data_IF_403893764923
#
_entry.id   IF_403893764923
#
_cell.length_a   1.000
_cell.length_b   1.000
_cell.length_c   1.000
_cell.angle_alpha   90.00
_cell.angle_beta   90.00
_cell.angle_gamma   90.00
#
_symmetry.space_group_name_H-M   'P 1'
#
loop_
_entity.id
_entity.type
_entity.pdbx_description
1 polymer ?
#
# COMPACT_ATOMS: atom_id res chain seq x y z
N UNK A 1 11.73 25.70 6.81
CA UNK A 1 11.03 25.77 5.72
C UNK A 1 12.42 24.73 4.25
N UNK A 2 12.17 23.15 5.05
CA UNK A 2 13.29 22.21 4.20
C UNK A 2 12.42 21.06 3.56
N UNK A 3 12.61 21.59 1.93
CA UNK A 3 11.95 20.48 1.34
C UNK A 3 12.73 19.40 0.54
N UNK A 4 12.09 18.49 0.68
CA UNK A 4 12.48 16.98 -0.50
C UNK A 4 14.18 16.86 -0.39
N UNK A 5 14.45 15.79 -0.31
CA UNK A 5 15.18 14.71 -0.27
C UNK A 5 15.41 13.59 0.14
N UNK A 6 14.00 13.28 0.74
CA UNK A 6 13.98 11.60 1.52
C UNK A 6 12.75 11.03 0.65
N UNK A 7 12.07 11.29 -0.56
CA UNK A 7 11.20 10.99 -1.25
C UNK A 7 12.01 10.28 -2.40
N UNK A 8 13.86 10.18 -2.71
CA UNK A 8 14.14 9.42 -3.82
C UNK A 8 14.71 8.00 -2.83
N UNK A 9 14.68 8.13 -1.82
CA UNK A 9 15.49 6.83 -1.30
C UNK A 9 13.93 5.84 -0.80
N UNK A 10 12.56 5.98 -0.88
CA UNK A 10 11.73 5.47 -0.42
C UNK A 10 11.16 4.47 -1.67
N UNK A 11 11.47 4.81 -2.82
CA UNK A 11 11.05 4.36 -3.83
C UNK A 11 11.37 3.04 -4.39
N UNK A 12 13.04 2.80 -3.98
CA UNK A 12 13.88 1.41 -4.23
C UNK A 12 13.00 0.56 -3.02
N UNK A 13 12.76 0.59 -1.94
CA UNK A 13 12.16 -0.38 -0.97
C UNK A 13 10.67 -0.50 -1.13
N UNK A 14 9.99 -0.12 -2.39
CA UNK A 14 8.47 -0.32 -2.67
C UNK A 14 8.04 -1.40 -2.92
N UNK A 15 7.16 -2.11 -2.41
CA UNK A 15 6.43 -3.81 -2.96
C UNK A 15 6.35 -3.43 -4.41
N UNK A 16 5.97 -1.96 -5.11
CA UNK A 16 5.43 -1.96 -6.53
C UNK A 16 6.37 -1.99 -7.66
N UNK A 17 8.31 -2.18 -6.86
CA UNK A 17 9.58 -2.61 -7.87
C UNK A 17 9.70 -4.17 -8.36
N UNK A 18 8.76 -5.09 -7.64
CA UNK A 18 9.03 -5.85 -7.64
C UNK A 18 7.95 -6.41 -8.63
N UNK A 19 8.51 -7.19 -9.54
CA UNK A 19 7.52 -7.45 -10.78
C UNK A 19 6.64 -8.66 -10.57
N UNK A 20 6.82 -9.37 -9.45
CA UNK A 20 6.08 -10.62 -9.15
C UNK A 20 4.90 -10.18 -8.17
N UNK A 21 5.28 -9.50 -7.82
CA UNK A 21 4.28 -8.34 -7.14
C UNK A 21 3.18 -7.84 -7.72
N UNK A 22 3.69 -6.98 -8.56
CA UNK A 22 2.65 -6.34 -9.58
C UNK A 22 1.70 -7.08 -10.21
N UNK A 23 2.56 -8.39 -10.80
CA UNK A 23 1.44 -9.58 -11.52
C UNK A 23 0.03 -10.29 -10.47
N UNK A 24 0.62 -10.39 -9.26
CA UNK A 24 -0.05 -10.61 -8.30
C UNK A 24 -1.64 -9.45 -8.03
N UNK A 25 -0.41 -8.45 -7.91
CA UNK A 25 -1.75 -7.09 -7.76
C UNK A 25 -2.74 -7.09 -8.42
N UNK A 26 -2.27 -7.05 -9.64
CA UNK A 26 -3.42 -7.26 -11.04
C UNK A 26 -4.46 -8.35 -10.68
N UNK A 27 -4.53 -9.16 -10.66
CA UNK A 27 -5.29 -10.50 -9.80
C UNK A 27 -5.88 -10.16 -8.73
N UNK A 28 -5.54 -8.78 -7.44
CA UNK A 28 -6.35 -8.91 -6.10
C UNK A 28 -7.60 -7.68 -6.91
N UNK A 29 -8.82 -7.56 -5.79
CA UNK A 29 -9.46 -6.65 -5.53
C UNK A 29 -9.42 -5.19 -6.00
N UNK A 30 -10.49 -4.16 -6.24
CA UNK A 30 -9.80 -2.95 -6.08
C UNK A 30 -9.43 -2.59 -5.01
N UNK A 31 -9.83 -2.81 -3.70
CA UNK A 31 -9.88 -2.50 -2.62
C UNK A 31 -7.95 -3.04 -2.33
N UNK A 32 -7.99 -3.49 -2.63
CA UNK A 32 -6.55 -4.26 -2.18
C UNK A 32 -5.55 -3.37 -3.23
N UNK A 33 -5.70 -3.49 -4.38
CA UNK A 33 -5.02 -2.57 -5.06
C UNK A 33 -4.58 -1.05 -4.76
N UNK A 34 -5.81 -0.53 -4.23
CA UNK A 34 -5.59 1.21 -3.77
C UNK A 34 -4.93 0.69 -2.09
N UNK A 35 -4.82 0.17 -1.36
CA UNK A 35 -4.07 -0.08 -0.11
C UNK A 35 -2.81 -0.69 -0.47
N UNK A 36 -2.36 -0.81 -1.44
CA UNK A 36 -1.29 -1.15 -2.35
C UNK A 36 -0.69 0.70 -2.67
N UNK A 37 -1.61 1.32 -3.10
CA UNK A 37 -0.88 2.19 -3.41
C UNK A 37 -0.55 3.32 -2.90
N UNK A 38 -1.31 3.17 -1.70
CA UNK A 38 -1.68 4.13 -0.71
C UNK A 38 -0.01 3.78 0.11
N UNK A 39 0.26 2.52 0.61
CA UNK A 39 1.53 2.11 0.79
C UNK A 39 3.30 2.45 0.56
N UNK A 40 2.53 2.50 -1.03
CA UNK A 40 3.51 3.09 -1.93
C UNK A 40 4.25 4.89 -1.63
N UNK A 41 3.80 5.73 -0.84
CA UNK A 41 3.82 7.06 -0.37
C UNK A 41 4.62 7.11 1.35
N UNK A 42 4.38 6.35 1.57
CA UNK A 42 4.87 6.98 2.95
C UNK A 42 5.42 5.49 3.92
N UNK A 43 5.98 6.29 5.06
CA UNK A 43 6.50 5.38 6.03
C UNK A 43 5.50 4.19 6.38
N UNK A 44 5.90 3.87 7.57
CA UNK A 44 5.42 2.25 8.16
C UNK A 44 4.04 3.06 8.75
N UNK A 45 2.76 2.76 7.92
CA UNK A 45 1.43 3.21 8.43
C UNK A 45 0.97 2.37 9.20
N UNK A 46 -0.19 3.23 10.47
CA UNK A 46 -1.01 2.04 10.95
C UNK A 46 -2.11 1.70 9.97
N UNK A 47 -2.61 0.21 10.74
CA UNK A 47 -3.95 0.28 9.79
C UNK A 47 -4.87 1.19 9.79
N UNK A 48 -5.11 2.20 11.48
CA UNK A 48 -6.09 3.42 10.93
C UNK A 48 -5.89 4.46 10.10
N UNK A 49 -4.19 4.85 10.00
CA UNK A 49 -3.56 5.65 9.21
C UNK A 49 -3.67 5.31 7.59
N UNK A 50 -4.09 3.94 7.20
CA UNK A 50 -4.64 3.24 6.07
C UNK A 50 -5.88 3.57 5.59
N UNK A 51 -6.87 3.68 6.63
CA UNK A 51 -7.67 3.80 6.58
C UNK A 51 -8.50 4.75 5.90
N UNK A 52 -7.98 6.13 6.98
CA UNK A 52 -7.50 7.56 6.60
C UNK A 52 -7.81 8.17 5.52
N UNK A 53 -6.34 7.49 5.19
CA UNK A 53 -6.24 8.19 3.61
C UNK A 53 -6.51 7.39 2.17
N UNK A 54 -6.80 6.14 2.55
CA UNK A 54 -7.66 5.48 1.01
C UNK A 54 -9.30 5.74 1.28
N UNK A 55 -9.44 6.43 2.37
CA UNK A 55 -11.50 6.55 2.79
C UNK A 55 -12.04 5.50 2.63
N UNK A 56 -11.02 4.24 2.90
CA UNK A 56 -11.81 2.77 3.10
C UNK A 56 -12.34 2.16 4.42
N UNK A 57 -13.30 1.81 4.87
CA UNK A 57 -13.48 1.78 6.00
C UNK A 57 -12.80 0.65 6.94
N UNK A 58 -11.99 0.60 7.80
CA UNK A 58 -11.32 -0.20 8.58
C UNK A 58 -11.49 -2.06 8.26
N UNK A 59 -12.64 -2.72 7.90
CA UNK A 59 -12.83 -3.68 7.89
C UNK A 59 -12.32 -3.78 6.30
N UNK A 60 -12.69 -2.97 5.31
CA UNK A 60 -12.12 -3.11 3.73
C UNK A 60 -10.82 -2.92 3.90
N UNK A 61 -9.75 -2.38 4.33
CA UNK A 61 -8.56 -1.90 4.74
C UNK A 61 -7.63 -3.68 5.36
N UNK A 62 -8.16 -3.71 6.50
CA UNK A 62 -8.52 -5.61 6.65
C UNK A 62 -8.14 -6.19 6.03
N UNK A 63 -9.27 -6.40 4.63
CA UNK A 63 -9.95 -7.25 4.15
C UNK A 63 -8.49 -7.16 2.95
N UNK A 64 -8.11 -5.88 2.27
CA UNK A 64 -7.32 -5.77 1.88
C UNK A 64 -6.36 -6.15 2.19
N UNK A 65 -5.62 -5.85 3.69
CA UNK A 65 -4.11 -6.10 3.75
C UNK A 65 -4.01 -7.59 3.45
N UNK A 66 -5.34 -8.43 4.31
CA UNK A 66 -4.80 -9.98 3.98
C UNK A 66 -5.29 -10.60 2.91
N UNK A 67 -5.53 -9.84 1.96
CA UNK A 67 -5.41 -10.35 0.23
C UNK A 67 -4.07 -10.14 -0.09
N UNK A 68 -3.36 -8.45 0.03
CA UNK A 68 -1.86 -8.60 0.09
C UNK A 68 -1.14 -9.45 0.60
N UNK A 69 -0.64 -9.79 1.66
CA UNK A 69 -0.23 -11.09 2.30
C UNK A 69 -0.75 -12.78 1.94
N UNK A 70 -1.12 -12.22 1.00
CA UNK A 70 -1.83 -14.05 0.37
C UNK A 70 -2.64 -14.82 1.10
N UNK A 71 -3.14 -14.25 2.01
CA UNK A 71 -3.59 -14.95 3.09
C UNK A 71 -5.24 -15.32 2.82
N UNK A 72 -5.48 -15.44 1.64
CA UNK A 72 -7.22 -15.16 0.97
C UNK A 72 -7.15 -17.18 0.46
#
# INVERSE_FOLDING_TARGET
>A
MSTTTEDASHAADSPLADPDFRDRLRELPPSAKLVAKVLEGTSPQSQGQLADESLLPDRTVRYALNRLDGGG
#
